data_IF_729768945762
#
_entry.id   IF_729768945762
#
_cell.length_a   1.000
_cell.length_b   1.000
_cell.length_c   1.000
_cell.angle_alpha   90.00
_cell.angle_beta   90.00
_cell.angle_gamma   90.00
#
_symmetry.space_group_name_H-M   'P 1'
#
loop_
_entity.id
_entity.type
_entity.pdbx_description
1 polymer ?
#
# COMPACT_ATOMS: atom_id res chain seq x y z
N UNK A 1 -8.64 -1.01 -2.53
CA UNK A 1 -8.83 -1.37 -0.38
C UNK A 1 -7.40 -1.94 -0.19
N UNK A 2 -6.76 -1.50 0.94
CA UNK A 2 -5.82 -2.42 1.51
C UNK A 2 -5.64 -3.41 1.37
N UNK A 3 -4.28 -4.17 1.35
CA UNK A 3 -4.41 -5.78 0.72
C UNK A 3 -3.43 -6.31 2.28
N UNK A 4 -4.36 -6.57 2.55
CA UNK A 4 -3.68 -7.49 3.72
C UNK A 4 -4.37 -8.66 4.58
N UNK A 5 -5.13 -9.11 3.47
CA UNK A 5 -6.08 -10.55 3.64
C UNK A 5 -5.15 -11.84 3.06
N UNK A 6 -4.48 -11.33 2.30
CA UNK A 6 -3.43 -12.28 1.87
C UNK A 6 -2.14 -12.98 2.67
N UNK A 7 -1.65 -11.81 3.59
CA UNK A 7 -1.22 -12.33 5.43
C UNK A 7 -1.77 -13.03 5.82
N UNK A 8 -0.83 -14.11 6.02
CA UNK A 8 -0.82 -14.92 7.45
C UNK A 8 -1.43 -14.42 8.61
N UNK A 9 -2.60 -14.37 9.08
CA UNK A 9 -2.79 -14.05 10.39
C UNK A 9 -3.38 -12.42 10.05
N UNK A 10 -3.20 -11.72 8.84
CA UNK A 10 -3.77 -10.75 8.64
C UNK A 10 -5.03 -10.10 9.27
N UNK A 11 -5.98 -10.82 9.69
CA UNK A 11 -7.10 -10.28 10.61
C UNK A 11 -6.88 -9.66 11.82
N UNK A 12 -5.98 -9.98 12.33
CA UNK A 12 -5.27 -9.62 13.70
C UNK A 12 -4.80 -8.30 13.36
N UNK A 13 -4.57 -7.80 12.03
CA UNK A 13 -3.78 -6.39 11.86
C UNK A 13 -4.82 -5.06 11.82
N UNK A 14 -4.46 -3.84 12.21
CA UNK A 14 -5.46 -2.57 11.42
C UNK A 14 -4.55 -2.05 9.78
N UNK A 15 -4.96 -1.87 8.75
CA UNK A 15 -4.36 -1.52 7.87
C UNK A 15 -4.20 0.46 8.36
N UNK A 16 -3.23 1.07 7.49
CA UNK A 16 -3.14 2.18 7.44
C UNK A 16 -4.41 2.96 7.28
N UNK A 17 -5.31 2.64 6.46
CA UNK A 17 -6.65 3.36 6.75
C UNK A 17 -7.39 3.56 8.04
N UNK A 18 -7.49 2.44 8.58
CA UNK A 18 -8.29 2.44 9.47
C UNK A 18 -7.82 3.18 10.76
N UNK A 19 -6.07 3.74 10.96
CA UNK A 19 -5.62 4.63 11.35
C UNK A 19 -5.53 5.57 11.34
N UNK A 20 -5.59 5.59 10.19
CA UNK A 20 -5.51 7.12 9.28
C UNK A 20 -7.12 7.94 9.23
N UNK A 21 -7.84 7.34 8.88
CA UNK A 21 -9.19 7.43 8.93
C UNK A 21 -9.60 7.73 10.84
N UNK A 22 -9.26 7.38 11.72
CA UNK A 22 -9.42 7.62 13.20
C UNK A 22 -10.31 6.98 13.29
N UNK A 23 -10.36 5.26 12.61
CA UNK A 23 -11.54 4.41 13.33
C UNK A 23 -10.55 3.48 14.40
N UNK A 24 -9.47 3.35 14.25
CA UNK A 24 -8.36 2.47 14.81
C UNK A 24 -7.30 3.23 15.75
N UNK A 25 -6.77 2.59 16.62
CA UNK A 25 -6.26 3.28 18.03
C UNK A 25 -5.79 4.75 18.03
N UNK A 26 -6.57 5.06 19.09
CA UNK A 26 -7.08 6.58 18.78
C UNK A 26 -6.21 7.19 19.70
N UNK A 27 -5.99 6.59 20.79
CA UNK A 27 -5.32 6.78 21.99
C UNK A 27 -4.52 5.88 22.64
N UNK A 28 -3.45 6.30 22.69
CA UNK A 28 -2.76 5.29 23.52
C UNK A 28 -3.46 5.53 25.08
N UNK A 29 -3.38 4.06 25.84
CA UNK A 29 -3.63 3.96 27.68
C UNK A 29 -2.32 3.79 27.93
N UNK A 30 -1.36 3.73 27.58
CA UNK A 30 -0.17 3.71 28.95
C UNK A 30 1.04 3.48 27.51
N UNK A 31 1.96 2.49 27.45
CA UNK A 31 3.13 2.21 26.92
C UNK A 31 2.96 1.14 25.97
N UNK A 32 1.64 1.37 24.88
CA UNK A 32 1.55 0.34 24.21
C UNK A 32 2.37 0.20 23.12
N UNK A 33 2.55 -1.19 22.65
CA UNK A 33 3.58 -1.29 21.60
C UNK A 33 2.51 -1.67 20.44
N UNK A 34 3.06 -0.63 18.79
CA UNK A 34 2.53 -0.81 17.96
C UNK A 34 3.75 -1.13 16.88
N UNK A 35 3.36 -2.05 16.50
CA UNK A 35 4.30 -2.55 15.28
C UNK A 35 3.68 -2.11 13.83
N UNK A 36 4.38 -1.22 12.89
CA UNK A 36 3.70 -1.21 11.77
C UNK A 36 4.62 -1.11 10.61
N UNK A 37 4.18 -2.81 10.05
CA UNK A 37 4.84 -2.76 8.74
C UNK A 37 4.99 -2.44 7.13
N UNK A 38 5.30 -2.26 6.86
CA UNK A 38 5.67 -1.49 5.55
C UNK A 38 6.29 -2.14 4.40
N UNK A 39 5.66 -2.79 3.31
CA UNK A 39 6.57 -3.37 2.24
C UNK A 39 6.17 -2.45 0.95
N UNK A 40 5.23 -1.11 1.12
CA UNK A 40 5.31 -0.26 0.19
C UNK A 40 5.93 0.42 0.02
N UNK A 41 6.92 1.19 1.37
CA UNK A 41 8.07 2.24 1.23
C UNK A 41 7.30 3.75 0.75
N UNK A 42 6.34 3.97 0.63
CA UNK A 42 5.50 5.58 0.95
C UNK A 42 4.98 5.99 1.62
N UNK A 43 4.36 7.36 1.48
CA UNK A 43 3.54 7.75 2.34
C UNK A 43 2.76 7.44 3.91
N UNK A 44 1.87 6.54 3.44
CA UNK A 44 0.74 5.70 3.90
C UNK A 44 1.71 5.41 5.57
N UNK A 45 2.44 4.50 5.34
CA UNK A 45 2.97 3.92 6.97
C UNK A 45 3.76 4.54 7.41
N UNK A 46 4.47 5.63 6.73
CA UNK A 46 5.27 7.05 7.11
C UNK A 46 4.15 7.89 8.24
N UNK A 47 3.03 8.39 7.57
CA UNK A 47 2.10 9.21 7.89
C UNK A 47 1.52 8.44 8.99
N UNK A 48 1.33 7.01 9.12
CA UNK A 48 0.59 5.98 10.64
C UNK A 48 1.49 6.05 11.31
N UNK A 49 3.01 5.67 10.95
CA UNK A 49 3.75 6.25 12.37
C UNK A 49 3.42 7.20 12.70
N UNK A 50 3.57 8.23 12.18
CA UNK A 50 4.27 9.71 12.79
C UNK A 50 2.49 10.00 13.61
N UNK A 51 1.55 9.72 13.31
CA UNK A 51 0.36 9.94 13.91
C UNK A 51 0.19 8.80 15.00
N UNK A 52 0.79 7.74 14.84
CA UNK A 52 0.11 6.76 15.91
C UNK A 52 1.90 7.30 17.43
N UNK A 53 2.40 7.68 17.00
CA UNK A 53 3.24 8.13 18.08
C UNK A 53 2.99 9.54 18.48
N UNK A 54 2.63 10.87 17.83
CA UNK A 54 1.37 12.25 18.08
C UNK A 54 0.21 11.24 19.25
N UNK A 55 -0.28 10.01 19.17
CA UNK A 55 -1.28 9.76 20.10
C UNK A 55 -0.54 8.95 21.19
N UNK A 56 0.73 8.86 21.12
CA UNK A 56 0.88 8.22 22.48
C UNK A 56 1.98 7.00 22.28
N UNK A 57 1.73 6.27 21.41
CA UNK A 57 2.14 4.56 21.33
C UNK A 57 3.47 5.15 21.07
N UNK A 58 4.42 4.02 21.93
CA UNK A 58 5.28 3.25 21.29
C UNK A 58 5.53 2.91 20.23
N UNK A 59 6.32 3.22 19.07
CA UNK A 59 6.12 2.35 17.60
C UNK A 59 7.16 2.42 17.44
N UNK A 60 7.28 0.98 16.66
CA UNK A 60 8.51 0.03 15.77
C UNK A 60 7.88 -0.08 14.09
N UNK A 61 8.45 0.76 13.11
CA UNK A 61 8.63 0.35 11.70
C UNK A 61 9.45 -0.66 11.53
N UNK A 62 8.43 -1.92 10.88
CA UNK A 62 9.62 -3.03 10.47
C UNK A 62 9.46 -3.07 8.79
N UNK A 63 10.36 -2.94 8.20
CA UNK A 63 10.00 -3.26 7.02
C UNK A 63 11.30 -3.95 5.93
N UNK A 64 11.08 -4.31 4.67
CA UNK A 64 11.74 -5.63 3.79
C UNK A 64 12.80 -4.63 3.19
N UNK A 65 12.56 -3.45 3.03
CA UNK A 65 13.65 -2.15 2.14
C UNK A 65 14.66 -2.08 3.21
N UNK A 66 15.70 -1.49 2.80
CA UNK A 66 16.80 -1.42 3.28
C UNK A 66 16.95 -0.18 4.34
N UNK A 67 16.04 1.06 3.93
CA UNK A 67 15.62 1.46 4.89
C UNK A 67 14.15 2.10 4.70
N UNK A 68 13.92 2.97 6.15
CA UNK A 68 12.04 2.91 6.24
C UNK A 68 12.02 4.54 4.57
N UNK A 69 11.02 4.22 3.84
CA UNK A 69 10.15 4.80 3.29
C UNK A 69 11.09 5.10 1.52
N UNK A 70 11.31 3.96 1.16
CA UNK A 70 12.45 3.92 0.52
C UNK A 70 12.01 4.28 -1.05
N UNK A 71 10.42 4.04 -1.05
CA UNK A 71 9.74 4.70 -2.44
C UNK A 71 9.50 6.08 -2.02
N UNK A 72 9.87 7.30 -1.27
CA UNK A 72 9.39 8.24 -0.82
C UNK A 72 10.85 9.34 -1.60
N UNK A 73 9.93 10.39 -2.40
CA UNK A 73 10.77 11.21 -3.02
C UNK A 73 12.07 12.12 -2.37
N UNK A 74 13.04 12.22 -2.43
CA UNK A 74 13.82 12.89 -1.70
C UNK A 74 13.60 14.90 -0.89
N UNK A 75 12.36 15.11 -1.36
CA UNK A 75 11.65 16.46 -1.05
C UNK A 75 11.35 16.02 0.57
N UNK A 76 10.38 15.26 0.51
CA UNK A 76 9.80 14.47 1.72
C UNK A 76 10.48 13.36 2.78
N UNK A 77 11.27 12.82 2.46
CA UNK A 77 12.49 11.98 3.10
C UNK A 77 12.54 12.45 4.20
N UNK A 78 13.59 13.35 4.33
CA UNK A 78 14.05 14.09 5.57
C UNK A 78 12.59 14.22 6.76
N UNK A 79 11.45 15.41 6.12
CA UNK A 79 10.90 15.36 6.87
C UNK A 79 10.18 14.25 7.76
N UNK A 80 10.25 13.30 7.01
CA UNK A 80 9.60 11.89 8.40
C UNK A 80 10.31 11.66 8.88
N UNK A 81 11.76 11.60 8.44
CA UNK A 81 13.12 10.97 9.38
C UNK A 81 13.32 11.51 10.17
N UNK A 82 13.14 12.84 10.23
CA UNK A 82 13.23 13.64 11.33
C UNK A 82 11.78 13.39 12.75
N UNK A 83 10.65 13.51 11.98
CA UNK A 83 10.08 12.91 12.91
C UNK A 83 9.91 11.74 13.57
N UNK A 84 10.83 10.98 13.12
CA UNK A 84 10.99 9.10 13.23
C UNK A 84 11.93 9.47 15.09
N UNK A 85 13.00 10.52 14.46
CA UNK A 85 13.92 10.66 15.65
C UNK A 85 13.48 11.55 16.66
N UNK A 86 12.39 12.47 16.21
CA UNK A 86 12.08 13.21 17.45
C UNK A 86 11.04 12.56 18.04
N UNK A 87 10.39 11.85 17.96
CA UNK A 87 9.08 10.35 18.41
C UNK A 87 10.30 9.20 18.92
N UNK A 88 11.80 8.97 18.84
CA UNK A 88 12.34 7.77 18.90
C UNK A 88 11.80 6.25 18.47
N UNK A 89 10.93 6.94 17.34
CA UNK A 89 10.28 5.37 16.26
C UNK A 89 11.47 4.37 16.51
N UNK A 90 11.69 3.06 16.74
CA UNK A 90 12.47 2.35 16.10
C UNK A 90 11.89 1.58 14.74
N UNK A 91 13.29 1.91 13.98
CA UNK A 91 13.29 1.05 12.90
C UNK A 91 13.62 0.05 12.44
N UNK A 92 13.30 -1.05 11.83
CA UNK A 92 13.70 -2.84 11.70
C UNK A 92 14.02 -2.53 9.94
N UNK A 93 14.69 -2.50 9.63
CA UNK A 93 14.95 -3.20 8.05
C UNK A 93 15.37 -4.58 7.87
N UNK A 94 14.94 -4.94 6.16
CA UNK A 94 15.83 -6.20 6.01
C UNK A 94 15.20 -7.18 6.48
N UNK A 95 13.99 -7.07 6.92
CA UNK A 95 13.28 -8.22 7.01
C UNK A 95 11.38 -7.87 6.63
N UNK A 96 11.30 -9.12 6.34
CA UNK A 96 9.92 -9.26 5.49
C UNK A 96 8.80 -10.33 6.72
N UNK A 97 7.32 -9.53 6.64
CA UNK A 97 6.68 -10.51 7.43
C UNK A 97 6.15 -11.44 6.97
N UNK A 98 6.06 -12.72 7.73
CA UNK A 98 6.02 -13.88 7.43
C UNK A 98 4.40 -14.76 8.19
N UNK A 99 4.18 -14.37 9.41
CA UNK A 99 3.17 -14.38 9.75
C UNK A 99 2.46 -13.51 10.99
N UNK A 100 1.07 -13.75 11.55
CA UNK A 100 0.96 -12.89 12.76
C UNK A 100 -0.10 -13.88 13.68
N UNK A 101 0.31 -14.19 14.93
CA UNK A 101 -0.63 -14.69 16.01
C UNK A 101 -0.91 -13.62 16.87
N UNK A 102 -2.06 -14.50 17.77
CA UNK A 102 -2.34 -13.96 18.86
C UNK A 102 -1.13 -14.53 20.18
N UNK A 103 -1.20 -13.53 20.54
CA UNK A 103 -0.53 -13.92 22.03
C UNK A 103 -1.11 -13.01 23.32
N UNK A 104 -0.95 -13.62 24.07
CA UNK A 104 -1.98 -13.03 25.13
C UNK A 104 -2.77 -12.02 24.87
N UNK A 105 -3.16 -10.99 25.32
CA UNK A 105 -3.64 -9.51 24.38
C UNK A 105 -3.36 -8.64 23.47
N UNK A 106 -1.97 -9.30 23.03
CA UNK A 106 -1.46 -8.75 22.18
C UNK A 106 -1.25 -9.38 21.02
N UNK A 107 -0.28 -9.21 20.08
CA UNK A 107 0.12 -10.40 18.36
C UNK A 107 1.79 -10.24 18.45
N UNK A 108 1.77 -11.66 18.15
CA UNK A 108 3.13 -11.95 17.68
C UNK A 108 3.58 -11.88 16.39
N UNK A 109 3.98 -10.83 16.00
CA UNK A 109 4.38 -11.26 14.44
C UNK A 109 5.61 -11.79 14.01
N UNK A 110 6.26 -12.93 13.25
CA UNK A 110 7.15 -13.65 12.46
C UNK A 110 7.64 -13.32 11.56
N UNK A 111 9.18 -12.98 11.35
CA UNK A 111 9.88 -12.05 10.44
C UNK A 111 10.99 -12.69 9.83
N UNK A 112 11.33 -13.18 8.43
CA UNK A 112 12.32 -13.73 7.96
C UNK A 112 13.00 -12.46 7.14
N UNK A 113 14.92 -12.87 7.43
CA UNK A 113 16.07 -11.76 6.48
C UNK A 113 15.52 -12.76 5.15
N UNK A 114 15.64 -11.42 4.27
CA UNK A 114 15.70 -12.50 2.61
C UNK A 114 17.21 -12.50 2.54
N UNK A 115 18.03 -12.07 3.72
CA UNK A 115 19.62 -12.24 3.37
C UNK A 115 20.83 -13.49 4.46
N UNK A 116 19.42 -14.14 4.78
CA UNK A 116 19.52 -15.24 5.17
C UNK A 116 18.46 -16.44 6.14
N UNK A 117 18.79 -17.01 6.73
CA UNK A 117 18.05 -17.95 7.33
C UNK A 117 17.46 -17.78 8.92
N UNK A 118 17.81 -16.28 9.30
CA UNK A 118 17.22 -16.10 10.58
C UNK A 118 15.48 -15.63 10.34
N UNK A 119 14.54 -16.16 11.35
CA UNK A 119 13.34 -15.79 11.89
C UNK A 119 13.55 -14.87 12.74
N UNK A 120 12.53 -13.58 13.02
CA UNK A 120 12.78 -12.75 13.74
C UNK A 120 11.19 -12.90 14.57
N UNK A 121 10.99 -12.70 15.75
CA UNK A 121 9.83 -12.71 16.56
C UNK A 121 9.65 -11.59 17.02
N UNK A 122 8.52 -10.45 16.96
CA UNK A 122 8.32 -9.36 17.22
C UNK A 122 6.95 -9.18 18.12
N UNK A 123 7.51 -9.47 19.93
CA UNK A 123 5.78 -8.84 20.11
C UNK A 123 5.13 -7.65 20.62
N UNK A 124 3.93 -7.24 20.29
CA UNK A 124 3.46 -6.33 20.53
C UNK A 124 1.59 -6.03 20.98
N UNK A 125 1.46 -4.85 21.50
CA UNK A 125 0.12 -4.76 21.46
C UNK A 125 -0.68 -4.81 20.20
N UNK A 126 -0.25 -4.02 19.42
CA UNK A 126 -1.01 -3.87 18.01
C UNK A 126 0.03 -4.54 16.76
N UNK A 127 -0.87 -4.89 15.59
CA UNK A 127 0.26 -4.51 14.48
C UNK A 127 -0.46 -3.55 13.37
N UNK A 128 0.07 -2.80 12.50
CA UNK A 128 -0.64 -2.11 11.17
C UNK A 128 0.12 -2.56 10.30
N UNK A 129 -0.71 -2.80 9.02
CA UNK A 129 0.26 -3.19 8.12
C UNK A 129 -0.50 -2.14 6.80
N UNK A 130 1.15 -2.33 6.14
CA UNK A 130 0.51 -0.94 4.79
C UNK A 130 1.29 -1.87 3.73
N UNK A 131 0.72 -3.03 2.61
CA UNK A 131 0.91 -3.43 1.99
C UNK A 131 0.58 -3.41 0.54
N UNK A 132 0.06 -2.09 0.49
CA UNK A 132 -0.25 -1.49 -1.29
C UNK A 132 -1.83 -1.65 -0.91
N UNK A 133 -2.39 -1.63 -1.99
CA UNK A 133 -3.86 -1.68 -2.32
C UNK A 133 -4.14 -2.71 -3.89
N UNK A 134 -5.31 -3.16 -3.03
CA UNK A 134 -6.18 -3.59 -4.41
C UNK A 134 -6.70 -3.28 -5.32
N UNK A 135 -6.52 -3.24 -7.02
CA UNK A 135 -7.36 -2.16 -7.48
C UNK A 135 -9.29 -2.13 -7.04
N UNK A 136 -9.68 -1.54 -7.24
CA UNK A 136 -11.28 -1.63 -7.63
C UNK A 136 -11.57 -1.35 -8.89
N UNK A 137 -11.61 -2.58 -9.64
CA UNK A 137 -12.02 -3.16 -10.76
C UNK A 137 -13.12 -4.19 -11.56
N UNK A 138 -14.30 -4.25 -10.34
CA UNK A 138 -15.25 -5.00 -10.22
C UNK A 138 -16.17 -4.25 -11.47
N UNK A 139 -16.43 -3.04 -12.01
CA UNK A 139 -16.94 -2.36 -12.80
C UNK A 139 -16.25 -2.60 -14.21
N UNK A 140 -15.11 -3.01 -14.65
CA UNK A 140 -14.44 -3.12 -15.57
C UNK A 140 -14.89 -4.31 -16.07
N UNK A 141 -14.67 -5.13 -14.83
CA UNK A 141 -14.92 -7.34 -15.31
C UNK A 141 -16.54 -6.93 -15.56
N UNK A 142 -17.47 -6.45 -15.04
CA UNK A 142 -18.76 -6.39 -15.28
C UNK A 142 -18.91 -6.30 -16.75
N UNK A 143 -18.49 -4.70 -16.94
CA UNK A 143 -18.67 -4.66 -18.36
C UNK A 143 -17.78 -4.97 -19.35
N UNK A 144 -16.90 -5.34 -19.40
CA UNK A 144 -15.91 -6.36 -20.52
C UNK A 144 -16.27 -7.19 -21.50
N UNK A 145 -17.57 -7.96 -21.31
CA UNK A 145 -17.86 -8.80 -21.92
C UNK A 145 -18.66 -7.75 -23.25
N UNK A 146 -19.30 -6.69 -22.71
CA UNK A 146 -20.09 -5.96 -23.98
C UNK A 146 -19.38 -4.61 -24.18
N UNK A 147 -18.19 -5.39 -24.21
CA UNK A 147 -17.44 -3.56 -25.06
C UNK A 147 -16.94 -4.23 -26.09
N UNK A 148 -16.62 -3.46 -27.27
CA UNK A 148 -16.43 -3.82 -28.52
C UNK A 148 -14.64 -3.96 -29.16
N UNK A 149 -13.89 -3.45 -27.40
CA UNK A 149 -12.74 -3.55 -28.32
C UNK A 149 -11.94 -4.83 -26.57
N UNK A 150 -13.30 -5.46 -26.31
CA UNK A 150 -12.94 -6.71 -25.06
C UNK A 150 -12.26 -5.60 -24.11
N UNK A 151 -12.20 -4.52 -23.96
CA UNK A 151 -11.24 -4.17 -22.85
C UNK A 151 -9.60 -4.04 -23.10
N UNK A 152 -9.44 -4.63 -24.09
CA UNK A 152 -8.03 -4.31 -24.56
C UNK A 152 -7.33 -2.53 -24.52
N UNK A 153 -6.03 -2.82 -24.56
CA UNK A 153 -5.39 -1.39 -25.22
C UNK A 153 -4.60 -1.75 -25.90
N UNK A 154 -4.51 -0.70 -27.13
CA UNK A 154 -3.68 -1.43 -28.30
C UNK A 154 -2.13 -0.66 -27.93
N UNK A 155 -1.34 -0.90 -26.79
CA UNK A 155 -0.41 -0.70 -26.83
C UNK A 155 0.58 -0.33 -27.82
N UNK A 156 0.64 -0.50 -28.97
CA UNK A 156 1.61 -0.12 -30.25
C UNK A 156 1.11 1.56 -30.38
N UNK A 157 -0.26 1.59 -30.73
CA UNK A 157 -1.23 2.97 -30.93
C UNK A 157 -0.67 3.82 -29.97
N UNK A 158 -0.95 3.62 -28.18
CA UNK A 158 -0.52 4.32 -27.23
C UNK A 158 0.80 4.61 -26.95
N UNK A 159 1.57 4.17 -27.46
CA UNK A 159 3.19 4.54 -27.36
C UNK A 159 3.25 5.37 -29.02
N UNK A 160 2.94 4.98 -30.10
CA UNK A 160 2.80 5.84 -30.78
C UNK A 160 2.51 7.31 -30.32
N UNK A 161 1.19 7.62 -29.55
CA UNK A 161 0.32 8.54 -29.52
C UNK A 161 -0.97 8.55 -30.36
N UNK A 162 -1.09 7.28 -31.00
CA UNK A 162 -2.13 7.03 -32.06
C UNK A 162 -3.73 6.74 -31.36
N UNK A 163 -4.65 7.13 -31.92
CA UNK A 163 -5.96 6.54 -31.67
C UNK A 163 -6.30 5.41 -31.51
N UNK A 164 -6.93 4.88 -30.26
CA UNK A 164 -7.25 3.68 -29.85
C UNK A 164 -7.84 3.13 -31.06
N UNK A 165 -7.73 1.56 -31.76
CA UNK A 165 -9.06 1.28 -32.72
C UNK A 165 -9.95 0.84 -32.60
N UNK A 166 -10.93 1.10 -33.17
CA UNK A 166 -12.16 0.84 -32.84
C UNK A 166 -12.33 -0.66 -33.50
N UNK A 167 -12.67 -1.26 -32.74
CA UNK A 167 -12.55 -3.40 -32.78
C UNK A 167 -13.95 -3.52 -33.18
N UNK A 168 -14.92 -2.30 -33.79
CA UNK A 168 -16.45 -2.36 -34.11
C UNK A 168 -17.08 -1.91 -34.17
N UNK A 169 -17.71 -2.27 -35.94
CA UNK A 169 -18.56 -1.53 -36.88
C UNK A 169 -20.36 -1.64 -36.35
N UNK A 170 -20.47 -1.81 -34.75
CA UNK A 170 -21.43 -2.20 -34.74
C UNK A 170 -22.56 -0.80 -33.53
N UNK A 171 -21.96 0.25 -33.33
CA UNK A 171 -22.10 0.97 -32.47
C UNK A 171 -21.71 0.53 -31.15
N UNK A 172 -21.03 -0.29 -30.32
CA UNK A 172 -20.37 -0.79 -29.30
C UNK A 172 -19.58 -0.23 -28.61
N UNK A 173 -19.12 0.11 -27.30
CA UNK A 173 -18.93 1.38 -26.52
C UNK A 173 -17.27 0.77 -26.41
N UNK A 174 -16.16 1.58 -26.05
CA UNK A 174 -14.74 0.65 -26.13
C UNK A 174 -15.16 1.10 -24.25
N UNK A 175 -14.08 0.27 -23.79
CA UNK A 175 -13.84 0.12 -22.74
C UNK A 175 -12.39 -0.09 -22.03
N UNK A 176 -12.04 1.04 -21.12
CA UNK A 176 -10.53 1.35 -20.77
C UNK A 176 -10.89 1.04 -19.55
N UNK A 177 -9.64 0.87 -18.71
CA UNK A 177 -8.99 0.99 -17.14
C UNK A 177 -7.95 1.59 -16.76
N UNK A 178 -7.40 2.63 -16.72
CA UNK A 178 -6.70 3.81 -15.88
C UNK A 178 -5.99 3.44 -14.59
N UNK A 179 -4.66 4.59 -14.54
CA UNK A 179 -4.60 4.65 -12.83
C UNK A 179 -4.74 3.33 -11.96
N UNK A 180 -5.46 3.46 -10.68
CA UNK A 180 -5.22 3.00 -10.06
C UNK A 180 -6.32 1.50 -10.37
N UNK A 181 -7.18 1.81 -11.51
CA UNK A 181 -8.05 0.92 -11.69
C UNK A 181 -7.25 -0.34 -12.34
N UNK A 182 -6.05 -0.16 -12.89
CA UNK A 182 -5.27 -1.26 -13.06
C UNK A 182 -4.26 -1.59 -12.57
N UNK A 183 -3.28 -0.29 -11.80
CA UNK A 183 -2.17 -1.11 -10.66
C UNK A 183 -2.63 0.59 -9.63
N UNK A 184 -2.48 -0.23 -8.50
CA UNK A 184 -2.64 1.28 -7.50
C UNK A 184 -0.48 1.57 -7.66
N UNK A 185 -0.64 2.86 -7.93
CA UNK A 185 0.76 3.63 -7.79
C UNK A 185 0.76 4.95 -7.05
N UNK A 186 0.62 6.37 -7.88
CA UNK A 186 0.65 7.82 -7.14
C UNK A 186 -0.59 8.17 -8.45
N UNK A 187 -0.88 9.31 -8.18
CA UNK A 187 -1.75 10.32 -8.43
C UNK A 187 -1.23 10.85 -9.85
N UNK A 188 0.33 10.90 -9.90
CA UNK A 188 1.17 11.36 -10.91
C UNK A 188 0.96 10.54 -12.29
N UNK A 189 1.11 9.11 -11.47
CA UNK A 189 0.88 7.92 -12.95
C UNK A 189 -0.72 8.04 -13.23
N UNK A 190 -1.54 8.26 -12.29
CA UNK A 190 -2.87 8.01 -12.43
C UNK A 190 -3.35 8.93 -13.75
N UNK A 191 -2.98 10.41 -14.08
CA UNK A 191 -3.21 11.17 -14.39
C UNK A 191 -2.36 11.42 -15.75
N UNK A 192 -1.00 10.64 -15.63
CA UNK A 192 -0.37 10.36 -17.28
C UNK A 192 -1.10 8.99 -17.78
N UNK A 193 -1.29 8.39 -17.18
CA UNK A 193 -2.19 6.67 -18.08
C UNK A 193 -3.37 8.08 -18.31
N UNK A 194 -4.50 8.15 -17.78
CA UNK A 194 -5.30 8.98 -18.26
C UNK A 194 -5.57 9.88 -19.35
N UNK A 195 -4.52 10.47 -19.08
CA UNK A 195 -3.94 11.79 -19.92
C UNK A 195 -3.60 10.95 -21.53
N UNK A 196 -2.61 10.09 -21.39
CA UNK A 196 -2.20 8.93 -22.55
C UNK A 196 -3.27 8.74 -24.05
N UNK A 197 -3.99 8.29 -22.72
CA UNK A 197 -5.29 7.16 -23.35
C UNK A 197 -6.11 8.27 -24.15
N UNK A 198 -6.58 9.24 -23.08
CA UNK A 198 -7.48 10.30 -23.61
C UNK A 198 -7.16 11.48 -24.78
N UNK A 199 -6.17 11.47 -24.96
CA UNK A 199 -5.41 12.45 -26.39
C UNK A 199 -5.08 11.78 -27.18
N UNK A 200 -6.00 10.78 -27.36
CA UNK A 200 -6.17 10.01 -29.03
C UNK A 200 -7.69 9.83 -29.03
N UNK A 201 -8.99 10.11 -28.80
CA UNK A 201 -10.00 10.29 -28.73
C UNK A 201 -9.91 11.39 -29.74
#
# INVERSE_FOLDING_TARGET
MPDIEHIKGGELAHSTWDVLSGEALKIASGEEMVLVYDDHGQHQAASTVVELAKRGFKVRLVTPDRHAVHEMGASNFPMYIKAFHDHQVEVTPDVRLNSISREGNGVLAEFNSDYGDHSYKLKADYIVIEHGTLPNDELYYEMVANAANHGVVDIPALIAGEAQPSMSNDGGHNLFRVGDAVASRNIHASILDARRLCQTF
#
